data_IF_151561891244
#
_entry.id   IF_151561891244
#
_cell.length_a   1.000
_cell.length_b   1.000
_cell.length_c   1.000
_cell.angle_alpha   90.00
_cell.angle_beta   90.00
_cell.angle_gamma   90.00
#
_symmetry.space_group_name_H-M   'P 1'
#
loop_
_entity.id
_entity.type
_entity.pdbx_description
1 polymer ?
#
# COMPACT_ATOMS: atom_id res chain seq x y z
N UNK A 1 -1.96 3.09 -36.20
CA UNK A 1 -2.32 3.16 -35.13
C UNK A 1 -2.34 2.20 -34.42
N UNK A 2 -1.57 2.78 -33.24
CA UNK A 2 -0.61 1.87 -31.95
C UNK A 2 -1.96 2.91 -30.70
N UNK A 3 -2.02 1.66 -29.30
CA UNK A 3 -2.87 2.33 -28.53
C UNK A 3 -1.46 2.26 -27.15
N UNK A 4 -2.03 3.43 -26.83
CA UNK A 4 -1.25 4.12 -25.46
C UNK A 4 -1.66 3.15 -24.41
N UNK A 5 -0.31 2.88 -24.09
CA UNK A 5 -0.28 2.17 -22.72
C UNK A 5 0.57 1.37 -22.13
N UNK A 6 1.70 0.77 -22.57
CA UNK A 6 2.78 -0.02 -22.50
C UNK A 6 4.07 0.68 -21.50
N UNK A 7 3.73 0.83 -19.87
CA UNK A 7 4.96 1.28 -19.89
C UNK A 7 5.88 1.31 -20.21
N UNK A 8 7.00 1.36 -20.79
CA UNK A 8 8.53 0.82 -21.29
C UNK A 8 9.31 0.35 -19.81
N UNK A 9 9.40 -1.15 -19.58
CA UNK A 9 9.87 -1.54 -19.30
C UNK A 9 11.68 -1.04 -19.27
N UNK A 10 11.86 -0.18 -17.83
CA UNK A 10 13.17 0.30 -18.38
C UNK A 10 14.40 -0.40 -18.54
N UNK A 11 14.37 -1.59 -18.75
CA UNK A 11 15.68 -2.60 -18.87
C UNK A 11 16.03 -3.06 -20.33
N UNK A 12 14.76 -2.47 -21.74
CA UNK A 12 15.09 -3.21 -22.73
C UNK A 12 16.47 -2.24 -23.46
N UNK A 13 16.78 -1.05 -22.85
CA UNK A 13 17.32 -0.38 -23.66
C UNK A 13 18.72 -0.61 -22.93
N UNK A 14 19.03 -1.30 -22.12
CA UNK A 14 20.54 -1.70 -21.73
C UNK A 14 21.11 -1.82 -22.86
N UNK A 15 22.59 -1.52 -23.17
CA UNK A 15 23.80 -2.14 -23.67
C UNK A 15 24.03 -3.60 -23.00
N UNK A 16 24.39 -4.49 -24.52
CA UNK A 16 25.28 -5.61 -23.10
C UNK A 16 26.13 -5.54 -22.33
N UNK A 17 26.90 -4.28 -22.37
CA UNK A 17 28.02 -3.81 -21.15
C UNK A 17 27.39 -4.00 -20.03
N UNK A 18 26.26 -3.15 -19.45
CA UNK A 18 25.17 -2.46 -18.95
C UNK A 18 24.59 -3.60 -18.28
N UNK A 19 24.62 -4.57 -19.34
CA UNK A 19 23.56 -6.02 -18.79
C UNK A 19 24.54 -6.75 -18.15
N UNK A 20 25.74 -7.08 -18.48
CA UNK A 20 26.74 -7.72 -17.71
C UNK A 20 27.42 -7.39 -16.38
N UNK A 21 27.30 -5.60 -16.52
CA UNK A 21 27.48 -4.98 -15.16
C UNK A 21 26.47 -5.31 -14.06
N UNK A 22 25.30 -5.23 -14.70
CA UNK A 22 24.50 -5.64 -13.54
C UNK A 22 23.77 -7.14 -12.92
N UNK A 23 24.37 -8.12 -13.94
CA UNK A 23 24.38 -9.31 -13.57
C UNK A 23 25.53 -9.48 -12.41
N UNK A 24 26.95 -9.29 -13.12
CA UNK A 24 28.31 -9.10 -11.83
C UNK A 24 27.39 -8.62 -10.68
N UNK A 25 26.69 -7.36 -10.52
CA UNK A 25 26.12 -6.89 -9.57
C UNK A 25 25.35 -7.76 -8.69
N UNK A 26 24.54 -8.45 -9.37
CA UNK A 26 23.21 -9.34 -9.03
C UNK A 26 23.97 -10.54 -8.09
N UNK A 27 24.86 -11.20 -8.65
CA UNK A 27 25.78 -12.15 -8.47
C UNK A 27 26.95 -11.64 -7.01
N UNK A 28 27.01 -10.44 -6.59
CA UNK A 28 27.80 -10.33 -5.48
C UNK A 28 26.49 -9.90 -4.19
N UNK A 29 25.56 -9.46 -4.56
CA UNK A 29 24.28 -8.35 -3.66
C UNK A 29 23.73 -9.78 -3.17
N UNK A 30 24.20 -10.85 -2.34
CA UNK A 30 23.49 -11.29 -1.90
C UNK A 30 24.81 -11.58 -0.17
N UNK A 31 25.04 -9.78 -0.10
CA UNK A 31 25.45 -9.63 1.32
C UNK A 31 24.10 -10.04 2.32
N UNK A 32 23.79 -10.93 2.97
CA UNK A 32 22.49 -10.41 3.52
C UNK A 32 22.65 -9.65 4.79
N UNK A 33 22.02 -8.61 3.67
CA UNK A 33 21.87 -7.12 4.65
C UNK A 33 20.94 -7.76 5.64
N UNK A 34 21.01 -8.50 6.55
CA UNK A 34 20.24 -8.78 8.54
C UNK A 34 19.88 -7.32 8.55
N UNK A 35 18.94 -6.93 7.60
CA UNK A 35 17.68 -6.14 7.81
C UNK A 35 17.32 -5.69 9.84
N UNK A 36 18.20 -5.49 10.26
CA UNK A 36 18.03 -5.06 11.51
C UNK A 36 16.99 -4.24 11.03
N UNK A 37 15.45 -4.26 10.58
CA UNK A 37 14.62 -3.40 10.15
C UNK A 37 14.45 -2.54 11.65
N UNK A 38 15.61 -1.47 12.21
CA UNK A 38 15.00 -0.68 13.08
C UNK A 38 13.47 -0.21 12.44
N UNK A 39 12.25 -0.11 13.10
CA UNK A 39 11.26 0.61 12.83
C UNK A 39 11.53 2.08 13.35
N UNK A 40 11.64 3.08 11.98
CA UNK A 40 11.92 4.27 12.10
C UNK A 40 11.00 4.59 13.43
N UNK A 41 11.12 5.58 14.17
CA UNK A 41 10.34 6.46 15.04
C UNK A 41 9.41 7.08 14.33
N UNK A 42 7.94 7.09 14.48
CA UNK A 42 7.06 7.41 13.75
C UNK A 42 6.68 8.97 14.41
N UNK A 43 6.49 9.62 13.67
CA UNK A 43 6.40 11.24 13.44
C UNK A 43 4.68 11.24 14.62
N UNK A 44 4.80 11.99 15.34
CA UNK A 44 3.38 12.40 16.27
C UNK A 44 2.17 12.57 14.97
N UNK A 45 2.87 13.12 14.01
CA UNK A 45 1.66 13.44 12.50
C UNK A 45 2.01 12.80 11.20
N UNK A 46 1.55 11.47 11.06
CA UNK A 46 1.93 10.87 9.71
C UNK A 46 1.27 11.82 8.50
N UNK A 47 2.17 12.39 7.53
CA UNK A 47 1.99 12.91 6.17
C UNK A 47 1.07 11.76 5.10
N UNK A 48 0.00 12.19 4.49
CA UNK A 48 -0.44 11.37 3.30
C UNK A 48 0.27 11.31 2.20
N UNK A 49 0.49 10.31 1.67
CA UNK A 49 1.13 10.35 0.48
C UNK A 49 0.70 11.43 -0.94
N UNK A 50 1.38 11.18 -1.55
CA UNK A 50 0.83 11.97 -2.74
C UNK A 50 -0.47 11.61 -3.38
N UNK A 51 -0.34 10.38 -3.91
CA UNK A 51 -1.99 9.20 -4.13
C UNK A 51 -2.85 9.43 -2.75
N UNK A 52 -2.49 9.50 -1.74
CA UNK A 52 -3.77 9.49 -0.47
C UNK A 52 -4.01 11.30 -0.34
N UNK A 53 -3.58 12.10 -0.94
CA UNK A 53 -3.53 13.71 -0.84
C UNK A 53 -4.84 13.53 -1.84
N UNK A 54 -4.15 13.47 -3.25
CA UNK A 54 -5.10 13.37 -4.63
C UNK A 54 -6.45 12.77 -4.03
N UNK A 55 -6.64 11.49 -3.57
CA UNK A 55 -7.79 11.08 -3.39
C UNK A 55 -8.82 11.69 -2.55
N UNK A 56 -8.09 12.69 -0.75
CA UNK A 56 -8.52 13.27 0.05
C UNK A 56 -9.27 14.68 -0.81
N UNK A 57 -8.44 15.30 -1.18
CA UNK A 57 -9.10 16.63 -2.07
C UNK A 57 -10.34 16.37 -2.98
N UNK A 58 -10.30 14.97 -3.42
CA UNK A 58 -11.15 14.19 -4.36
C UNK A 58 -12.76 13.95 -3.44
N UNK A 59 -12.54 13.67 -2.26
CA UNK A 59 -13.71 13.23 -1.40
C UNK A 59 -13.88 14.69 -0.61
N UNK A 60 -13.10 15.70 -0.12
CA UNK A 60 -13.79 16.72 -0.09
C UNK A 60 -14.63 17.65 -0.81
N UNK A 61 -14.45 17.77 -2.19
CA UNK A 61 -15.04 18.29 -3.40
C UNK A 61 -16.62 17.09 -3.23
N UNK A 62 -16.55 16.29 -3.22
CA UNK A 62 -18.06 15.41 -3.31
C UNK A 62 -18.08 14.16 -1.82
N UNK A 63 -18.13 14.25 -0.58
CA UNK A 63 -18.27 13.58 0.49
C UNK A 63 -19.12 12.52 0.33
N UNK A 64 -20.08 12.80 -0.56
CA UNK A 64 -20.92 11.55 -0.61
C UNK A 64 -21.17 10.81 -2.00
N UNK A 65 -19.82 11.11 -2.59
CA UNK A 65 -19.61 10.07 -3.73
C UNK A 65 -18.61 8.87 -3.62
N UNK A 66 -19.67 7.92 -4.25
CA UNK A 66 -18.90 6.19 -4.02
C UNK A 66 -18.77 6.08 -5.28
N UNK A 67 -17.07 6.93 -5.91
CA UNK A 67 -16.55 7.04 -7.38
C UNK A 67 -15.23 5.94 -6.88
N UNK A 68 -15.07 6.36 -5.78
CA UNK A 68 -13.72 5.46 -5.24
C UNK A 68 -14.01 4.38 -4.39
N UNK A 69 -15.36 4.25 -4.08
CA UNK A 69 -15.25 2.53 -3.52
C UNK A 69 -14.97 1.18 -4.62
N UNK A 70 -13.92 0.16 -4.08
CA UNK A 70 -14.00 -0.63 -4.50
C UNK A 70 -14.66 -1.93 -4.07
N UNK A 71 -15.84 -2.12 -4.64
CA UNK A 71 -16.57 -3.17 -3.88
C UNK A 71 -16.25 -4.77 -4.25
N UNK A 72 -16.11 -5.43 -3.79
CA UNK A 72 -15.95 -6.88 -4.02
C UNK A 72 -16.99 -8.05 -3.60
N UNK A 73 -17.53 -9.23 -4.70
CA UNK A 73 -18.45 -10.05 -4.79
C UNK A 73 -17.70 -10.97 -4.50
N UNK A 74 -17.41 -12.07 -3.84
CA UNK A 74 -16.72 -13.57 -3.92
C UNK A 74 -17.98 -14.97 -4.13
N UNK A 75 -18.26 -15.72 -4.64
CA UNK A 75 -19.00 -16.55 -4.30
C UNK A 75 -18.06 -18.36 -4.39
N UNK A 76 -18.70 -18.84 -3.42
CA UNK A 76 -17.76 -19.82 -2.80
C UNK A 76 -18.37 -21.24 -3.32
N UNK A 77 -18.01 -22.17 -3.70
CA UNK A 77 -18.67 -23.33 -4.31
C UNK A 77 -18.52 -24.24 -3.50
N UNK A 78 -18.24 -24.26 -2.24
CA UNK A 78 -18.51 -24.89 -1.19
C UNK A 78 -18.75 -24.10 0.27
N UNK A 79 -19.39 -24.74 1.37
CA UNK A 79 -19.98 -23.98 2.43
C UNK A 79 -18.82 -23.35 2.95
N UNK A 80 -18.53 -22.14 3.63
CA UNK A 80 -17.69 -21.73 4.25
C UNK A 80 -17.72 -21.38 5.66
N UNK A 81 -16.99 -21.96 6.43
CA UNK A 81 -16.74 -21.77 8.17
C UNK A 81 -16.42 -20.20 8.16
N UNK A 82 -17.96 -19.56 8.63
CA UNK A 82 -17.95 -18.58 8.71
C UNK A 82 -17.11 -17.94 10.02
N UNK A 83 -16.74 -18.56 11.11
CA UNK A 83 -16.27 -18.44 12.47
C UNK A 83 -14.42 -18.60 11.67
N UNK A 84 -14.20 -18.98 10.87
CA UNK A 84 -12.94 -18.68 10.59
C UNK A 84 -12.38 -18.10 9.61
N UNK A 85 -13.28 -17.39 8.71
CA UNK A 85 -13.56 -16.25 7.86
C UNK A 85 -13.37 -14.80 8.56
N UNK A 86 -14.34 -14.68 9.55
CA UNK A 86 -14.31 -13.60 10.80
C UNK A 86 -12.86 -13.52 11.14
N UNK A 87 -12.11 -14.57 11.68
CA UNK A 87 -10.84 -14.80 12.09
C UNK A 87 -9.61 -14.00 11.52
N UNK A 88 -10.36 -14.86 10.13
CA UNK A 88 -8.84 -14.46 9.37
C UNK A 88 -9.29 -13.05 8.69
N UNK A 89 -10.45 -12.64 8.40
CA UNK A 89 -10.64 -10.84 8.73
C UNK A 89 -9.82 -10.02 9.42
N UNK A 90 -10.06 -10.56 10.79
CA UNK A 90 -9.90 -9.45 11.91
C UNK A 90 -8.16 -9.96 11.98
N UNK A 91 -7.40 -10.43 11.53
CA UNK A 91 -6.25 -11.11 11.48
C UNK A 91 -5.62 -9.89 11.03
N UNK A 92 -6.44 -10.28 9.71
CA UNK A 92 -5.69 -9.16 8.34
C UNK A 92 -6.41 -7.59 8.72
N UNK A 93 -7.14 -7.01 9.35
CA UNK A 93 -7.24 -5.48 10.44
C UNK A 93 -6.03 -5.45 11.30
N UNK A 94 -5.87 -6.34 11.99
CA UNK A 94 -4.91 -5.91 12.99
C UNK A 94 -3.40 -6.27 13.02
N UNK A 95 -2.97 -7.30 11.06
CA UNK A 95 -2.11 -6.95 10.86
C UNK A 95 -1.31 -5.74 9.73
N UNK A 96 -2.62 -5.30 9.01
CA UNK A 96 -2.57 -4.12 8.22
C UNK A 96 -3.04 -2.66 8.87
N UNK A 97 -2.02 -1.46 9.08
CA UNK A 97 -2.35 -0.69 9.74
C UNK A 97 -2.93 0.58 8.78
N UNK A 98 -3.01 0.22 7.20
CA UNK A 98 -3.86 0.87 6.35
C UNK A 98 -5.21 0.81 6.33
N UNK A 99 -5.49 -0.79 7.23
CA UNK A 99 -7.21 -1.31 7.58
C UNK A 99 -7.50 -0.21 8.44
N UNK A 100 -6.81 0.50 9.28
CA UNK A 100 -6.90 1.19 10.66
C UNK A 100 -6.44 2.46 10.36
N UNK A 101 -6.28 3.04 9.42
CA UNK A 101 -6.27 4.25 9.26
C UNK A 101 -6.72 5.15 9.05
N UNK A 102 -6.81 6.29 9.74
CA UNK A 102 -8.00 7.37 9.09
C UNK A 102 -7.40 8.77 8.54
N UNK A 103 -7.91 9.48 8.21
CA UNK A 103 -7.93 10.92 7.65
C UNK A 103 -8.55 12.15 8.58
N UNK A 104 -7.64 12.68 8.86
CA UNK A 104 -7.73 13.90 9.72
C UNK A 104 -7.46 15.52 9.81
N UNK A 105 -7.78 16.36 9.52
CA UNK A 105 -6.94 17.53 9.80
C UNK A 105 -6.16 18.00 10.94
N UNK A 106 -5.11 17.72 10.77
CA UNK A 106 -4.09 18.76 11.98
C UNK A 106 -4.54 19.79 12.41
N UNK A 107 -4.24 20.29 13.48
CA UNK A 107 -4.23 21.64 14.25
C UNK A 107 -3.59 22.77 13.21
N UNK A 108 -2.68 22.52 12.64
CA UNK A 108 -1.61 23.30 11.33
C UNK A 108 -2.66 23.40 10.14
N UNK A 109 -3.51 22.92 10.04
CA UNK A 109 -5.03 22.91 8.98
C UNK A 109 -4.37 21.51 7.82
N UNK A 110 -3.56 20.59 7.74
CA UNK A 110 -2.44 19.65 7.05
C UNK A 110 -3.45 18.48 7.17
N UNK A 111 -3.79 17.71 6.37
CA UNK A 111 -4.14 16.45 7.04
C UNK A 111 -3.44 15.73 6.97
N UNK A 112 -3.50 14.60 7.51
CA UNK A 112 -2.70 13.60 8.43
C UNK A 112 -3.51 12.14 8.77
N UNK A 113 -2.61 11.48 8.21
CA UNK A 113 -2.64 9.83 8.53
C UNK A 113 -2.93 9.35 10.16
N UNK A 114 -3.78 8.99 10.87
CA UNK A 114 -4.09 8.81 12.01
C UNK A 114 -4.11 7.14 12.34
N UNK A 115 -3.42 6.34 12.50
CA UNK A 115 -3.25 4.70 12.94
C UNK A 115 -3.86 4.27 13.86
N UNK A 116 -5.26 4.02 14.15
CA UNK A 116 -6.15 3.37 15.52
C UNK A 116 -5.43 1.87 15.66
N UNK A 117 -5.45 1.87 17.16
CA UNK A 117 -4.77 0.63 17.70
C UNK A 117 -5.78 -0.65 17.22
N UNK A 118 -4.45 -1.83 16.62
CA UNK A 118 -5.05 -3.20 16.24
C UNK A 118 -6.23 -3.47 17.39
N UNK A 119 -7.25 -3.86 16.89
CA UNK A 119 -8.63 -4.82 17.65
C UNK A 119 -7.95 -5.75 18.73
N UNK A 120 -8.51 -5.90 19.35
CA UNK A 120 -8.45 -7.19 20.38
C UNK A 120 -8.52 -8.28 20.13
N UNK A 121 -8.08 -9.68 20.41
CA UNK A 121 -8.09 -10.82 19.42
C UNK A 121 -9.18 -11.66 19.57
#
# INVERSE_FOLDING_TARGET
MTPPGSLPTRFDTLSPARRALLEQRMRGTHSRIESTAVKPSRPAAIPLSFAQQRLWVVHQLSPDSAAYHVPIALRFRTPIQTAALDRALASMIRQHEILRTRFEISEGGVPVQVIDPPPPG
#
